data_IF_542911140264
#
_entry.id   IF_542911140264
#
_cell.length_a   1.000
_cell.length_b   1.000
_cell.length_c   1.000
_cell.angle_alpha   90.00
_cell.angle_beta   90.00
_cell.angle_gamma   90.00
#
_symmetry.space_group_name_H-M   'P 1'
#
loop_
_entity.id
_entity.type
_entity.pdbx_description
1 polymer ?
#
# COMPACT_ATOMS: atom_id res chain seq x y z
N UNK A 1 36.69 11.95 -30.57
CA UNK A 1 36.21 12.64 -29.29
C UNK A 1 37.43 12.73 -28.30
N UNK A 2 38.26 13.52 -28.41
CA UNK A 2 39.49 13.56 -27.35
C UNK A 2 39.26 14.03 -26.31
N UNK A 3 38.66 12.80 -25.13
CA UNK A 3 38.61 12.74 -23.89
C UNK A 3 40.00 13.64 -23.48
N UNK A 4 39.64 14.73 -22.15
CA UNK A 4 40.43 14.75 -21.92
C UNK A 4 40.77 14.20 -20.72
N UNK A 5 41.70 13.05 -20.58
CA UNK A 5 42.32 12.09 -19.78
C UNK A 5 42.38 11.98 -18.13
N UNK A 6 42.38 13.44 -18.31
CA UNK A 6 43.10 13.74 -16.55
C UNK A 6 41.54 14.62 -16.04
N UNK A 7 40.91 14.60 -16.75
CA UNK A 7 39.40 15.04 -16.36
C UNK A 7 38.51 13.80 -16.05
N UNK A 8 38.79 12.69 -16.89
CA UNK A 8 38.10 11.46 -17.28
C UNK A 8 38.45 10.61 -15.93
N UNK A 9 40.10 10.77 -15.35
CA UNK A 9 40.28 9.57 -14.21
C UNK A 9 39.71 10.10 -13.04
N UNK A 10 39.64 12.00 -13.16
CA UNK A 10 39.32 12.50 -11.35
C UNK A 10 37.47 11.74 -11.24
N UNK A 11 36.80 11.85 -12.87
CA UNK A 11 35.35 11.54 -12.61
C UNK A 11 35.78 9.97 -12.11
N UNK A 12 36.43 8.97 -12.59
CA UNK A 12 36.04 7.65 -12.22
C UNK A 12 36.48 7.75 -10.98
N UNK A 13 37.13 8.26 -10.74
CA UNK A 13 37.99 8.31 -8.52
C UNK A 13 37.26 8.64 -7.92
N UNK A 14 36.33 10.10 -8.49
CA UNK A 14 34.96 10.44 -7.76
C UNK A 14 33.77 9.46 -7.46
N UNK A 15 33.70 8.65 -8.37
CA UNK A 15 32.94 7.86 -8.69
C UNK A 15 33.00 6.40 -7.95
N UNK A 16 34.11 6.01 -7.88
CA UNK A 16 34.59 4.96 -7.05
C UNK A 16 34.30 5.33 -5.38
N UNK A 17 34.80 6.41 -5.09
CA UNK A 17 34.90 6.89 -3.89
C UNK A 17 33.56 7.35 -3.52
N UNK A 18 32.83 7.55 -4.01
CA UNK A 18 31.21 7.22 -3.61
C UNK A 18 30.56 6.10 -3.55
N UNK A 19 30.60 5.27 -4.51
CA UNK A 19 30.63 3.95 -4.53
C UNK A 19 31.22 2.80 -3.27
N UNK A 20 32.52 3.77 -2.70
CA UNK A 20 32.75 2.70 -1.70
C UNK A 20 32.20 3.40 0.02
N UNK A 21 31.71 4.79 -0.15
CA UNK A 21 31.37 5.29 0.79
C UNK A 21 29.98 5.37 0.84
N UNK A 22 29.27 4.56 -0.34
CA UNK A 22 27.71 3.86 -0.47
C UNK A 22 27.89 2.32 0.02
N UNK A 23 28.53 1.73 0.22
CA UNK A 23 28.72 0.46 0.62
C UNK A 23 29.01 0.48 2.06
N UNK A 24 29.89 1.16 2.12
CA UNK A 24 30.83 1.43 4.13
C UNK A 24 29.27 1.62 4.50
N UNK A 25 28.41 2.59 4.15
CA UNK A 25 27.29 3.32 4.87
C UNK A 25 26.24 2.00 4.99
N UNK A 26 26.06 1.21 3.53
CA UNK A 26 25.12 0.36 3.87
C UNK A 26 25.60 -0.53 5.08
N UNK A 27 26.48 -1.43 5.28
CA UNK A 27 27.23 -2.19 6.00
C UNK A 27 27.01 -1.48 7.49
N UNK A 28 27.14 -0.08 7.55
CA UNK A 28 27.12 0.12 8.93
C UNK A 28 25.20 0.33 9.20
N UNK A 29 24.92 0.52 8.47
CA UNK A 29 23.15 -0.05 8.76
C UNK A 29 22.93 -0.98 8.90
N UNK A 30 23.16 -1.57 8.18
CA UNK A 30 22.76 -3.61 8.10
C UNK A 30 23.35 -3.90 9.45
N UNK A 31 24.26 -3.22 10.11
CA UNK A 31 24.90 -4.07 11.67
C UNK A 31 24.42 -3.31 12.63
N UNK A 32 24.50 -1.89 12.59
CA UNK A 32 24.29 -1.09 13.89
C UNK A 32 22.61 -0.27 14.06
N UNK A 33 22.01 -0.56 12.85
CA UNK A 33 20.49 0.60 13.07
C UNK A 33 19.63 -0.09 13.03
N UNK A 34 18.65 -0.04 14.13
CA UNK A 34 17.05 -0.48 15.05
C UNK A 34 16.12 0.08 13.46
N UNK A 35 16.09 -1.10 12.83
CA UNK A 35 14.33 -0.77 11.63
C UNK A 35 13.61 -0.63 12.59
N UNK A 36 13.22 -1.00 14.40
CA UNK A 36 12.32 -1.07 15.05
C UNK A 36 11.35 0.37 15.04
N UNK A 37 9.68 0.14 14.59
CA UNK A 37 8.86 1.55 14.76
C UNK A 37 7.50 1.22 15.39
N UNK A 38 7.45 1.63 16.90
CA UNK A 38 6.72 1.59 17.87
C UNK A 38 5.40 1.84 16.72
N UNK A 39 4.37 0.87 17.55
CA UNK A 39 2.85 1.48 16.92
C UNK A 39 2.17 2.67 17.33
N UNK A 40 3.08 2.99 18.32
CA UNK A 40 2.63 4.53 18.93
C UNK A 40 3.04 5.67 18.18
N UNK A 41 4.13 5.47 17.50
CA UNK A 41 5.48 6.23 16.40
C UNK A 41 4.12 6.62 15.49
N UNK A 42 3.65 5.16 14.94
CA UNK A 42 3.04 5.24 13.65
C UNK A 42 1.76 5.64 13.60
N UNK A 43 0.85 5.77 14.96
CA UNK A 43 -0.20 6.42 15.22
C UNK A 43 -0.28 7.82 15.13
N UNK A 44 1.40 8.71 16.14
CA UNK A 44 1.25 9.83 16.15
C UNK A 44 1.43 10.52 14.85
N UNK A 45 2.44 9.69 13.88
CA UNK A 45 2.93 10.43 12.48
C UNK A 45 1.45 10.42 11.88
N UNK A 46 0.61 9.67 12.00
CA UNK A 46 -0.29 9.73 11.08
C UNK A 46 -1.47 10.83 11.60
N UNK A 47 -1.80 10.71 12.87
CA UNK A 47 -2.21 11.83 13.51
C UNK A 47 -2.08 13.51 13.10
N UNK A 48 -0.65 13.33 13.40
CA UNK A 48 -0.36 14.39 12.69
C UNK A 48 0.14 14.99 11.55
N UNK A 49 0.13 14.32 10.89
CA UNK A 49 0.23 14.51 9.01
C UNK A 49 -1.03 14.12 8.05
N UNK A 50 -2.50 13.74 9.13
CA UNK A 50 -3.60 13.01 8.62
C UNK A 50 -4.15 13.79 7.04
N UNK A 51 -3.62 14.97 7.16
CA UNK A 51 -4.25 15.95 5.94
C UNK A 51 -3.37 15.59 4.83
N UNK A 52 -2.44 14.97 4.96
CA UNK A 52 -1.42 14.53 4.18
C UNK A 52 -1.95 13.12 3.46
N UNK A 53 -2.55 12.61 3.82
CA UNK A 53 -2.71 11.06 3.49
C UNK A 53 -4.10 11.08 3.10
N UNK A 54 -4.29 11.72 1.55
CA UNK A 54 -4.96 11.19 0.90
C UNK A 54 -5.36 10.17 -0.26
N UNK A 55 -6.53 9.67 -0.85
CA UNK A 55 -6.83 8.35 -1.26
C UNK A 55 -6.04 8.51 -2.73
N UNK A 56 -5.41 7.83 -3.27
CA UNK A 56 -5.30 7.87 -4.58
C UNK A 56 -6.05 7.18 -5.93
N UNK A 57 -7.01 6.37 -4.97
CA UNK A 57 -8.15 5.71 -6.16
C UNK A 57 -9.01 5.29 -5.04
N UNK A 58 -10.54 4.85 -5.51
CA UNK A 58 -11.66 4.47 -4.99
C UNK A 58 -11.28 3.30 -3.60
N UNK A 59 -11.29 3.00 -2.57
CA UNK A 59 -11.02 1.65 -1.80
C UNK A 59 -12.54 1.15 -1.59
N UNK A 60 -12.92 0.29 -0.83
CA UNK A 60 -14.16 -0.40 -0.21
C UNK A 60 -13.27 -1.39 0.82
N UNK A 61 -14.20 -1.69 1.34
CA UNK A 61 -14.93 -3.18 1.71
C UNK A 61 -16.15 -3.48 1.31
N UNK A 62 -16.34 -5.08 1.19
CA UNK A 62 -17.52 -5.60 0.76
C UNK A 62 -16.54 -6.88 0.08
N UNK A 63 -18.09 -7.59 -0.88
CA UNK A 63 -17.97 -8.77 -1.76
C UNK A 63 -18.32 -8.21 -2.84
N UNK A 64 -17.48 -9.30 -4.29
CA UNK A 64 -17.69 -9.22 -5.43
C UNK A 64 -17.94 -10.84 -5.59
N UNK A 65 -19.27 -11.13 -6.74
CA UNK A 65 -19.25 -12.90 -6.88
C UNK A 65 -19.62 -12.45 -8.04
N UNK A 66 -18.84 -13.16 -8.98
CA UNK A 66 -19.25 -13.63 -10.37
C UNK A 66 -19.63 -14.90 -10.77
N UNK A 67 -21.27 -15.02 -11.16
CA UNK A 67 -21.33 -16.92 -11.36
C UNK A 67 -22.17 -16.72 -12.52
N UNK A 68 -22.23 -18.07 -12.84
CA UNK A 68 -23.07 -18.32 -14.27
C UNK A 68 -24.85 -18.26 -13.96
N UNK A 69 -25.20 -18.03 -14.79
CA UNK A 69 -26.79 -17.74 -14.64
C UNK A 69 -27.48 -19.21 -14.39
N UNK A 70 -26.91 -20.41 -15.28
CA UNK A 70 -27.19 -21.71 -14.45
C UNK A 70 -26.80 -22.60 -13.55
N UNK A 71 -25.83 -21.90 -13.09
CA UNK A 71 -25.25 -22.16 -11.43
C UNK A 71 -26.61 -22.57 -10.26
N UNK A 72 -26.14 -24.03 -9.79
CA UNK A 72 -27.42 -24.26 -8.94
C UNK A 72 -27.58 -23.40 -7.66
N UNK A 73 -29.04 -23.51 -6.96
CA UNK A 73 -29.41 -23.09 -5.61
C UNK A 73 -28.72 -21.58 -5.86
N UNK A 74 -29.19 -20.81 -7.05
CA UNK A 74 -28.96 -18.63 -7.21
C UNK A 74 -29.81 -18.21 -6.00
N UNK A 75 -31.13 -18.61 -5.57
CA UNK A 75 -31.39 -18.09 -4.61
C UNK A 75 -30.99 -17.80 -3.48
N UNK A 76 -30.47 -19.41 -2.85
CA UNK A 76 -29.26 -19.33 -1.89
C UNK A 76 -28.46 -18.90 -1.76
N UNK A 77 -27.81 -18.53 -2.67
CA UNK A 77 -26.45 -17.63 -2.92
C UNK A 77 -26.75 -16.11 -2.93
N UNK A 78 -28.04 -15.91 -3.36
CA UNK A 78 -27.81 -14.08 -3.34
C UNK A 78 -28.83 -14.05 -1.96
N UNK A 79 -29.70 -14.90 -1.00
CA UNK A 79 -29.61 -14.82 0.67
C UNK A 79 -28.79 -14.52 1.44
N UNK A 80 -27.41 -15.33 1.02
CA UNK A 80 -26.37 -15.65 1.89
C UNK A 80 -25.71 -14.18 1.47
N UNK A 81 -25.43 -13.83 -0.05
CA UNK A 81 -24.52 -12.98 -0.16
C UNK A 81 -25.22 -11.35 0.43
N UNK A 82 -26.35 -11.15 1.00
CA UNK A 82 -27.03 -9.89 1.39
C UNK A 82 -27.05 -10.05 2.61
N UNK A 83 -26.66 -11.27 3.55
CA UNK A 83 -26.37 -11.57 4.83
C UNK A 83 -24.73 -10.87 5.62
N UNK A 84 -25.05 -10.36 6.81
CA UNK A 84 -24.14 -10.03 7.68
C UNK A 84 -23.46 -10.65 8.84
N UNK A 85 -24.47 -11.89 8.30
CA UNK A 85 -23.89 -13.19 9.37
C UNK A 85 -22.73 -13.33 9.37
N UNK A 86 -21.69 -14.11 10.13
CA UNK A 86 -20.49 -14.84 9.78
C UNK A 86 -20.46 -16.58 9.62
N UNK A 87 -21.88 -17.11 9.69
CA UNK A 87 -21.83 -18.38 9.79
C UNK A 87 -22.58 -18.70 7.61
N UNK A 88 -23.24 -17.56 7.33
CA UNK A 88 -23.55 -17.20 5.96
C UNK A 88 -22.85 -16.80 5.39
N UNK A 89 -21.73 -16.02 5.57
CA UNK A 89 -20.59 -15.59 4.80
C UNK A 89 -19.41 -17.11 4.28
N UNK A 90 -19.34 -17.96 5.60
CA UNK A 90 -18.45 -19.02 5.25
C UNK A 90 -19.43 -20.31 4.21
N UNK A 91 -20.78 -20.08 4.37
CA UNK A 91 -21.23 -20.82 3.69
C UNK A 91 -21.81 -20.66 2.07
N UNK A 92 -21.93 -18.75 2.13
CA UNK A 92 -21.75 -18.50 0.95
C UNK A 92 -19.86 -18.15 -0.09
N UNK A 93 -19.18 -18.31 0.79
CA UNK A 93 -17.80 -18.44 0.28
C UNK A 93 -17.21 -19.90 0.04
N UNK A 94 -18.23 -21.35 0.42
CA UNK A 94 -17.90 -22.18 0.46
C UNK A 94 -18.97 -22.58 -0.81
N UNK A 95 -19.75 -21.71 -1.27
CA UNK A 95 -20.45 -22.17 -2.28
C UNK A 95 -19.57 -21.06 -3.77
N UNK A 96 -19.24 -19.96 -3.40
CA UNK A 96 -18.48 -19.61 -4.12
C UNK A 96 -17.35 -20.14 -4.43
N UNK A 97 -17.13 -21.32 -4.03
CA UNK A 97 -15.41 -22.14 -4.55
C UNK A 97 -15.86 -23.47 -5.01
N UNK A 98 -16.81 -23.79 -4.93
CA UNK A 98 -17.67 -24.77 -6.22
C UNK A 98 -18.15 -24.35 -7.47
N UNK A 99 -19.15 -23.12 -7.55
CA UNK A 99 -19.49 -22.58 -8.46
C UNK A 99 -19.36 -21.10 -9.22
N UNK A 100 -18.70 -19.92 -8.11
CA UNK A 100 -18.67 -19.34 -9.23
C UNK A 100 -17.23 -18.55 -9.70
N UNK A 101 -17.16 -18.66 -11.12
CA UNK A 101 -16.53 -18.11 -11.75
C UNK A 101 -15.01 -17.17 -11.52
N UNK A 102 -15.63 -16.16 -10.67
CA UNK A 102 -14.34 -15.49 -10.02
C UNK A 102 -15.55 -14.98 -8.36
N UNK A 103 -14.49 -14.59 -7.59
CA UNK A 103 -15.39 -14.02 -6.42
C UNK A 103 -14.00 -13.46 -5.15
N UNK A 104 -14.50 -12.11 -4.47
CA UNK A 104 -13.98 -11.65 -3.92
C UNK A 104 -14.41 -11.23 -2.69
N UNK A 105 -13.96 -11.40 -1.49
CA UNK A 105 -14.79 -11.17 0.30
C UNK A 105 -13.48 -10.84 0.80
N UNK A 106 -14.08 -9.68 1.27
CA UNK A 106 -13.33 -8.61 2.18
C UNK A 106 -14.05 -7.54 2.93
N UNK A 107 -14.68 -7.94 4.13
CA UNK A 107 -15.49 -6.92 4.57
C UNK A 107 -15.06 -6.65 5.68
N UNK A 108 -13.80 -6.61 5.99
CA UNK A 108 -12.94 -6.11 7.32
C UNK A 108 -11.99 -5.29 6.82
N UNK A 109 -11.05 -5.31 6.22
CA UNK A 109 -9.81 -4.60 5.17
C UNK A 109 -10.53 -4.19 4.23
N UNK A 110 -9.80 -2.59 4.38
CA UNK A 110 -9.79 -1.86 2.88
C UNK A 110 -9.09 -2.78 1.35
N UNK A 111 -9.85 -2.56 0.47
CA UNK A 111 -8.87 -2.82 -0.45
C UNK A 111 -9.57 -1.69 -1.49
N UNK A 112 -8.47 -1.77 -2.60
CA UNK A 112 -8.68 -1.17 -4.01
C UNK A 112 -9.95 -1.33 -4.85
N UNK A 113 -10.48 -0.59 -5.10
CA UNK A 113 -11.81 -1.03 -5.76
C UNK A 113 -11.01 -1.00 -7.42
N UNK A 114 -10.44 -0.69 -8.05
CA UNK A 114 -10.00 -0.43 -8.60
C UNK A 114 -9.57 -1.90 -10.01
N UNK A 115 -9.06 -2.83 -9.38
CA UNK A 115 -9.23 -4.62 -9.36
C UNK A 115 -10.62 -4.89 -9.67
N UNK A 116 -11.92 -4.45 -9.05
CA UNK A 116 -13.01 -5.18 -8.72
C UNK A 116 -13.58 -4.31 -10.05
N UNK A 117 -13.14 -2.96 -10.46
CA UNK A 117 -14.26 -2.24 -11.32
C UNK A 117 -13.65 -2.68 -12.48
N UNK A 118 -12.81 -3.01 -12.73
CA UNK A 118 -11.82 -3.80 -14.34
C UNK A 118 -13.27 -5.19 -14.28
N UNK A 119 -13.93 -5.79 -13.81
CA UNK A 119 -14.48 -7.26 -13.38
C UNK A 119 -15.64 -6.77 -14.01
N UNK A 120 -16.88 -6.02 -13.02
CA UNK A 120 -17.79 -5.39 -13.17
C UNK A 120 -18.15 -5.00 -14.51
N UNK A 121 -20.08 -4.87 -14.55
CA UNK A 121 -20.43 -4.72 -15.98
C UNK A 121 -20.32 -2.68 -15.66
N UNK A 122 -20.25 -2.13 -17.40
CA UNK A 122 -20.37 -1.00 -16.91
C UNK A 122 -21.71 -0.21 -16.59
N UNK A 123 -22.63 -0.87 -16.34
CA UNK A 123 -24.14 -0.71 -15.62
C UNK A 123 -23.97 -0.73 -14.27
N UNK A 124 -23.50 -1.25 -14.03
CA UNK A 124 -23.16 -1.74 -11.97
C UNK A 124 -21.57 -0.34 -11.95
N UNK A 125 -22.29 0.17 -10.75
CA UNK A 125 -21.62 1.49 -10.74
C UNK A 125 -21.62 1.78 -9.01
N UNK A 126 -20.40 1.39 -8.11
CA UNK A 126 -19.95 1.51 -6.48
C UNK A 126 -20.63 2.73 -6.12
N UNK A 127 -20.69 3.86 -7.33
CA UNK A 127 -21.00 5.34 -7.01
C UNK A 127 -22.50 5.35 -6.57
N UNK A 128 -23.44 4.85 -7.36
CA UNK A 128 -24.89 4.86 -7.80
C UNK A 128 -25.50 3.56 -6.22
N UNK A 129 -24.19 2.93 -6.14
CA UNK A 129 -24.74 2.21 -4.71
C UNK A 129 -25.00 3.02 -3.77
N UNK A 130 -23.26 3.24 -3.44
CA UNK A 130 -23.01 4.33 -2.75
C UNK A 130 -24.16 5.79 -2.34
N UNK A 131 -24.50 6.33 -3.50
CA UNK A 131 -25.77 7.43 -2.98
C UNK A 131 -27.17 7.02 -3.24
N UNK A 132 -27.43 5.83 -3.39
CA UNK A 132 -28.66 5.47 -3.53
C UNK A 132 -29.01 4.65 -1.90
N UNK A 133 -27.88 4.81 -1.23
CA UNK A 133 -27.94 4.49 0.47
C UNK A 133 -28.73 2.80 0.38
N UNK A 134 -28.01 2.37 -0.92
CA UNK A 134 -27.81 0.93 -1.33
C UNK A 134 -26.97 -0.04 -0.79
N UNK A 135 -26.75 -1.10 -0.46
CA UNK A 135 -25.07 -1.72 0.25
C UNK A 135 -25.02 -2.44 -1.29
N UNK A 136 -25.81 -2.88 -2.37
CA UNK A 136 -25.54 -4.08 -2.69
C UNK A 136 -26.25 -3.56 -4.45
N UNK A 137 -25.81 -4.27 -5.16
CA UNK A 137 -26.51 -4.59 -6.65
C UNK A 137 -25.84 -5.73 -6.96
N UNK A 138 -27.06 -6.26 -7.86
CA UNK A 138 -27.39 -7.44 -8.79
C UNK A 138 -27.53 -6.84 -10.21
N UNK A 139 -26.60 -7.59 -11.21
CA UNK A 139 -26.76 -7.34 -12.30
C UNK A 139 -26.69 -8.61 -13.49
N UNK A 140 -27.49 -9.00 -13.73
CA UNK A 140 -27.48 -10.34 -15.09
C UNK A 140 -26.71 -9.38 -16.40
N UNK A 141 -25.58 -10.20 -16.97
CA UNK A 141 -25.31 -9.95 -18.21
C UNK A 141 -24.75 -10.53 -18.95
N UNK A 142 -24.84 -10.55 -20.18
CA UNK A 142 -24.42 -12.40 -21.12
C UNK A 142 -24.85 -13.65 -20.26
N UNK A 143 -23.88 -14.58 -20.14
CA UNK A 143 -24.09 -15.67 -19.52
C UNK A 143 -24.02 -15.45 -17.71
N UNK A 144 -23.65 -14.44 -17.02
CA UNK A 144 -23.07 -14.06 -16.11
C UNK A 144 -24.10 -13.84 -15.02
N UNK A 145 -24.02 -13.59 -13.73
CA UNK A 145 -24.54 -12.68 -12.49
C UNK A 145 -23.71 -12.38 -11.74
N UNK A 146 -23.52 -11.12 -11.66
CA UNK A 146 -22.53 -10.04 -11.06
C UNK A 146 -23.44 -9.69 -9.63
N UNK A 147 -22.40 -10.18 -8.29
CA UNK A 147 -23.12 -9.70 -6.80
C UNK A 147 -22.42 -8.36 -6.62
N UNK A 148 -22.71 -7.31 -6.68
CA UNK A 148 -21.61 -6.27 -5.73
C UNK A 148 -22.28 -5.77 -4.37
N UNK A 149 -21.44 -6.25 -3.38
CA UNK A 149 -21.57 -5.41 -1.95
C UNK A 149 -21.11 -4.59 -1.63
N UNK A 150 -20.87 -3.60 -0.95
CA UNK A 150 -20.39 -2.43 -0.52
C UNK A 150 -20.68 -2.04 1.17
N UNK A 151 -19.75 -2.70 1.77
CA UNK A 151 -20.09 -2.86 3.09
C UNK A 151 -19.42 -1.19 3.78
N UNK A 152 -18.50 -0.99 3.27
CA UNK A 152 -17.85 1.17 3.44
C UNK A 152 -17.30 0.77 1.91
N UNK A 153 -17.33 2.36 1.70
CA UNK A 153 -16.45 2.75 0.23
C UNK A 153 -16.00 4.34 0.54
N UNK A 154 -14.73 4.41 -0.09
CA UNK A 154 -14.55 5.95 0.42
C UNK A 154 -13.53 6.22 -1.13
N UNK A 155 -14.00 7.73 -1.53
CA UNK A 155 -13.36 8.01 -2.53
C UNK A 155 -11.96 8.73 -3.03
N UNK A 156 -11.38 8.11 -3.82
CA UNK A 156 -10.01 9.51 -4.56
C UNK A 156 -10.79 10.49 -3.68
N UNK A 157 -9.40 11.08 -2.99
CA UNK A 157 -9.23 12.49 -2.32
C UNK A 157 -9.66 12.49 -0.78
N UNK A 158 -10.71 11.42 -0.56
CA UNK A 158 -11.05 11.24 0.99
C UNK A 158 -9.76 10.99 1.70
N UNK A 159 -9.49 11.24 3.40
CA UNK A 159 -8.82 11.10 4.36
C UNK A 159 -8.77 9.56 3.97
N UNK A 160 -7.22 8.91 3.69
CA UNK A 160 -7.03 7.35 3.70
C UNK A 160 -6.98 6.71 5.06
N UNK A 161 -7.12 5.63 5.36
CA UNK A 161 -7.49 4.90 6.67
C UNK A 161 -6.35 4.94 7.07
N UNK A 162 -6.04 4.77 8.78
CA UNK A 162 -4.82 4.69 9.68
C UNK A 162 -4.09 2.96 8.66
N UNK A 163 -5.39 2.10 8.15
CA UNK A 163 -5.04 1.09 8.20
C UNK A 163 -4.13 0.47 6.97
N UNK A 164 -4.50 1.27 5.64
CA UNK A 164 -4.06 1.55 4.43
C UNK A 164 -3.02 2.31 4.50
N UNK A 165 -2.27 3.29 5.77
CA UNK A 165 -1.21 4.04 5.35
C UNK A 165 -0.33 3.43 6.27
N UNK A 166 -0.72 2.70 7.30
CA UNK A 166 0.26 2.06 8.48
C UNK A 166 1.57 1.68 7.83
N UNK A 167 2.16 0.82 6.70
CA UNK A 167 3.09 0.19 6.07
C UNK A 167 4.28 1.48 5.51
N UNK A 168 3.47 2.37 5.02
CA UNK A 168 4.31 3.73 4.20
C UNK A 168 4.66 4.54 5.27
N UNK A 169 3.52 4.63 6.04
CA UNK A 169 4.21 5.67 7.44
C UNK A 169 5.48 4.48 8.29
N UNK A 170 4.99 3.79 8.84
CA UNK A 170 6.27 2.90 9.07
C UNK A 170 7.79 3.10 7.98
N UNK A 171 7.82 2.87 7.28
CA UNK A 171 8.70 2.82 6.16
C UNK A 171 9.46 4.23 6.24
N UNK A 172 8.02 5.35 5.88
CA UNK A 172 8.51 6.45 6.19
C UNK A 172 9.53 7.30 7.23
N UNK A 173 8.93 6.55 8.51
CA UNK A 173 9.64 7.09 9.32
C UNK A 173 11.04 6.16 9.98
N UNK A 174 11.01 4.77 9.47
CA UNK A 174 12.29 3.82 8.69
C UNK A 174 13.45 4.68 8.19
N UNK A 175 12.87 5.08 6.95
CA UNK A 175 13.85 5.94 6.34
C UNK A 175 14.35 7.88 6.69
N UNK A 176 13.72 8.20 7.72
CA UNK A 176 13.74 9.08 8.22
C UNK A 176 15.02 8.77 9.48
N UNK A 177 14.80 7.98 9.96
CA UNK A 177 16.05 8.05 10.99
C UNK A 177 17.02 7.17 10.67
N UNK A 178 17.17 6.44 9.28
CA UNK A 178 18.22 6.05 8.95
C UNK A 178 19.00 7.13 8.33
N UNK A 179 17.77 8.58 7.58
CA UNK A 179 18.83 9.78 7.17
C UNK A 179 19.51 10.40 8.25
N UNK A 180 18.80 10.47 9.25
CA UNK A 180 19.66 10.75 10.70
C UNK A 180 20.63 9.89 10.93
N UNK A 181 20.72 8.76 11.17
CA UNK A 181 21.46 7.68 11.49
C UNK A 181 22.94 8.15 10.77
N UNK A 182 22.95 8.49 9.52
CA UNK A 182 24.35 8.62 8.85
C UNK A 182 24.55 9.77 8.71
N UNK A 183 23.52 10.86 9.17
CA UNK A 183 24.21 12.51 9.12
C UNK A 183 25.05 12.59 10.55
N UNK A 184 24.23 12.17 11.73
CA UNK A 184 24.83 11.97 13.24
C UNK A 184 26.28 11.16 12.82
N UNK A 185 26.55 9.82 12.18
CA UNK A 185 27.78 9.30 11.98
C UNK A 185 28.73 10.14 10.96
N UNK A 186 28.26 10.56 10.08
CA UNK A 186 29.37 11.87 9.12
C UNK A 186 29.92 12.62 10.20
N UNK A 187 29.15 13.46 11.16
CA UNK A 187 29.31 14.29 11.96
C UNK A 187 30.35 14.21 13.19
N UNK A 188 30.32 12.61 13.62
CA UNK A 188 31.00 12.23 14.26
C UNK A 188 32.77 11.74 13.66
N UNK A 189 32.39 11.53 12.35
CA UNK A 189 33.43 10.91 11.44
C UNK A 189 34.29 12.17 11.69
N UNK A 190 33.82 13.21 10.71
CA UNK A 190 34.30 14.84 10.63
C UNK A 190 34.94 15.20 11.93
N UNK A 191 34.25 15.06 12.85
CA UNK A 191 34.71 15.11 14.24
C UNK A 191 36.11 14.85 14.78
N UNK A 192 36.19 13.32 14.68
CA UNK A 192 37.47 13.11 15.00
C UNK A 192 38.24 13.16 13.95
N UNK A 193 37.78 12.85 12.53
CA UNK A 193 39.14 13.53 11.74
C UNK A 193 39.73 14.71 12.19
N UNK A 194 39.36 15.48 12.74
CA UNK A 194 39.75 17.16 13.17
C UNK A 194 40.52 16.62 14.19
N UNK A 195 39.88 16.15 14.90
CA UNK A 195 41.08 15.85 16.24
C UNK A 195 42.19 14.95 16.16
N UNK A 196 42.00 14.15 15.21
CA UNK A 196 43.36 13.25 15.05
C UNK A 196 44.40 14.23 13.69
N UNK A 197 44.22 15.36 13.30
CA UNK A 197 44.47 16.17 12.63
C UNK A 197 44.83 15.13 10.48
N UNK A 198 43.65 14.08 10.51
CA UNK A 198 43.32 13.58 9.69
C UNK A 198 42.84 14.48 8.33
N UNK A 199 42.24 15.46 8.95
CA UNK A 199 41.47 15.88 8.14
C UNK A 199 41.35 17.77 8.31
N UNK A 200 41.72 18.28 7.25
CA UNK A 200 42.19 19.96 7.36
C UNK A 200 41.16 20.71 5.97
N UNK A 201 40.27 21.54 6.30
CA UNK A 201 38.90 22.22 6.14
C UNK A 201 39.77 23.44 5.86
N UNK A 202 39.92 23.53 4.35
CA UNK A 202 39.98 24.75 3.78
C UNK A 202 38.60 25.80 3.27
N UNK A 203 38.10 26.66 4.27
CA UNK A 203 37.21 27.55 4.13
C UNK A 203 37.62 28.05 2.79
#
# INVERSE_FOLDING_TARGET
IDVDSEEFETKVDNYKNSLLIFEYQQRLIDQNFDTSVSTNDIINYYNTHIKEFKLEQDIFKGRLIIVDKDAPNLSELIKLFKSNDDSDIDEMISYCLLYAKEYYVNDSAWSYFNPVKSKIPNTMSARNIYYSNRKYDIVAQDNFIYLLFLKEYKFKGEISPFSIEKEKIKNLIINKNKMKYLQKLENVLIQNGRISNDINIYL
#
